data_IF_848684362031
#
_entry.id   IF_848684362031
#
_cell.length_a   1.000
_cell.length_b   1.000
_cell.length_c   1.000
_cell.angle_alpha   90.00
_cell.angle_beta   90.00
_cell.angle_gamma   90.00
#
_symmetry.space_group_name_H-M   'P 1'
#
loop_
_entity.id
_entity.type
_entity.pdbx_description
1 polymer ?
#
# COMPACT_ATOMS: atom_id res chain seq x y z
N UNK A 1 -15.47 -13.31 20.39
CA UNK A 1 -14.40 -12.41 19.79
C UNK A 1 -13.25 -14.10 20.10
N UNK A 2 -12.44 -14.15 19.09
CA UNK A 2 -11.24 -14.74 19.58
C UNK A 2 -10.18 -13.99 20.33
N UNK A 3 -9.35 -14.41 21.06
CA UNK A 3 -8.28 -14.16 22.01
C UNK A 3 -7.17 -14.67 22.04
N UNK A 4 -6.13 -14.56 21.05
CA UNK A 4 -5.04 -15.61 20.76
C UNK A 4 -3.50 -14.14 21.72
N UNK A 5 -4.07 -13.43 22.11
CA UNK A 5 -3.01 -12.72 22.80
C UNK A 5 -1.36 -13.71 23.51
N UNK A 6 -0.72 -13.34 22.71
CA UNK A 6 0.65 -14.51 23.17
C UNK A 6 0.30 -15.50 23.16
N UNK A 7 -0.75 -16.20 22.43
CA UNK A 7 -1.35 -17.60 22.07
C UNK A 7 -0.90 -17.86 20.83
N UNK A 8 -0.55 -19.48 20.62
CA UNK A 8 -0.14 -19.50 19.55
C UNK A 8 -1.43 -20.93 19.14
N UNK A 9 -2.05 -20.39 17.43
CA UNK A 9 -2.62 -21.18 17.03
C UNK A 9 -2.01 -21.75 15.35
N UNK A 10 -2.07 -23.05 15.39
CA UNK A 10 -0.93 -23.43 14.48
C UNK A 10 -2.12 -24.75 13.53
N UNK A 11 -2.16 -24.63 12.10
CA UNK A 11 -2.76 -25.60 11.41
C UNK A 11 -1.57 -26.03 10.58
N UNK A 12 -1.63 -27.63 9.80
CA UNK A 12 -0.87 -27.99 8.43
C UNK A 12 -1.75 -27.99 7.03
N UNK A 13 -2.94 -27.85 7.43
CA UNK A 13 -4.08 -27.75 6.53
C UNK A 13 -4.66 -26.14 6.23
N UNK A 14 -5.79 -26.06 5.49
CA UNK A 14 -6.32 -24.81 5.62
C UNK A 14 -6.86 -24.31 7.02
N UNK A 15 -7.02 -23.37 7.29
CA UNK A 15 -7.44 -23.09 8.57
C UNK A 15 -8.38 -21.68 8.13
N UNK A 16 -9.79 -21.93 8.67
CA UNK A 16 -11.04 -20.87 9.10
C UNK A 16 -10.85 -20.50 9.91
N UNK A 17 -10.68 -19.27 10.20
CA UNK A 17 -10.81 -18.27 11.72
C UNK A 17 -12.47 -18.13 11.65
N UNK A 18 -13.49 -18.41 12.11
CA UNK A 18 -14.99 -17.58 12.08
C UNK A 18 -15.09 -17.01 13.67
N UNK A 19 -14.79 -15.65 14.10
CA UNK A 19 -15.78 -14.82 15.11
C UNK A 19 -15.95 -13.56 15.04
N UNK A 20 -16.88 -12.96 15.83
CA UNK A 20 -16.84 -11.52 15.98
C UNK A 20 -15.92 -10.78 15.44
N UNK A 21 -14.59 -11.08 15.94
CA UNK A 21 -13.42 -10.00 15.61
C UNK A 21 -11.95 -10.91 16.33
N UNK A 22 -10.87 -10.62 15.86
CA UNK A 22 -9.64 -11.38 16.77
C UNK A 22 -8.48 -10.55 16.99
N UNK A 23 -8.03 -10.49 18.62
CA UNK A 23 -7.26 -10.33 19.13
C UNK A 23 -5.88 -11.05 19.16
N UNK A 24 -5.24 -11.15 18.46
CA UNK A 24 -3.43 -11.58 17.94
C UNK A 24 -2.31 -10.90 18.66
N UNK A 25 -2.66 -9.49 19.35
CA UNK A 25 -1.72 -9.17 20.03
C UNK A 25 -0.66 -9.72 20.53
N UNK A 26 0.79 -9.83 19.99
CA UNK A 26 2.14 -10.94 20.42
C UNK A 26 1.72 -12.14 20.64
N UNK A 27 0.87 -12.56 19.54
CA UNK A 27 0.08 -14.08 19.18
C UNK A 27 0.87 -14.32 17.71
N UNK A 28 0.37 -15.22 17.46
CA UNK A 28 0.93 -16.18 16.46
C UNK A 28 -0.18 -16.94 16.07
N UNK A 29 -0.58 -16.87 14.56
CA UNK A 29 -1.61 -17.19 13.88
C UNK A 29 -0.72 -18.25 12.31
N UNK A 30 -0.74 -19.15 12.76
CA UNK A 30 0.15 -20.00 11.25
C UNK A 30 -0.88 -21.28 11.02
N UNK A 31 -0.47 -21.14 9.06
CA UNK A 31 -1.12 -22.23 8.40
C UNK A 31 0.18 -22.85 6.90
N UNK A 32 0.52 -24.08 6.91
CA UNK A 32 0.79 -24.42 5.73
C UNK A 32 0.46 -24.27 4.52
N UNK A 33 -1.17 -23.94 4.28
CA UNK A 33 -2.07 -24.28 3.70
C UNK A 33 -2.61 -22.96 3.35
N UNK A 34 -3.83 -22.52 3.06
CA UNK A 34 -4.74 -21.44 2.93
C UNK A 34 -5.34 -20.95 4.26
N UNK A 35 -5.06 -19.58 4.61
CA UNK A 35 -6.05 -18.91 6.23
C UNK A 35 -6.99 -17.93 5.20
N UNK A 36 -8.23 -18.30 5.73
CA UNK A 36 -9.44 -17.73 5.31
C UNK A 36 -9.58 -16.99 6.73
N UNK A 37 -10.32 -15.35 6.66
CA UNK A 37 -10.06 -14.93 7.77
C UNK A 37 -11.82 -14.45 7.54
N UNK A 38 -12.82 -14.19 7.80
CA UNK A 38 -14.10 -13.35 7.60
C UNK A 38 -14.64 -12.97 9.23
N UNK A 39 -14.20 -11.55 9.42
CA UNK A 39 -14.12 -11.20 10.88
C UNK A 39 -14.86 -9.89 10.53
N UNK A 40 -15.36 -8.98 11.81
CA UNK A 40 -15.91 -7.43 11.89
C UNK A 40 -14.13 -6.65 11.71
N UNK A 41 -13.35 -7.25 12.82
CA UNK A 41 -11.60 -6.24 12.88
C UNK A 41 -11.12 -7.74 13.17
N UNK A 42 -9.65 -7.22 13.19
CA UNK A 42 -8.82 -7.89 13.37
C UNK A 42 -7.64 -6.83 13.66
N UNK A 43 -6.99 -7.25 15.20
CA UNK A 43 -5.81 -6.55 15.59
C UNK A 43 -4.55 -7.59 15.86
N UNK A 44 -3.20 -7.40 15.04
CA UNK A 44 -2.33 -8.17 14.77
C UNK A 44 -1.32 -7.14 15.69
N UNK A 45 -1.85 -6.50 16.17
CA UNK A 45 -0.24 -5.45 16.61
C UNK A 45 0.62 -6.24 17.44
N UNK A 46 2.04 -6.15 16.92
CA UNK A 46 3.24 -6.89 17.56
C UNK A 46 3.00 -8.06 17.25
N UNK A 47 1.33 -8.83 16.80
CA UNK A 47 1.36 -10.22 16.54
C UNK A 47 2.37 -10.85 15.28
N UNK A 48 1.55 -12.10 14.62
CA UNK A 48 2.29 -12.33 13.21
C UNK A 48 1.38 -13.32 12.95
N UNK A 49 0.68 -13.16 11.84
CA UNK A 49 -0.06 -14.03 11.16
C UNK A 49 0.04 -14.89 9.87
N UNK A 50 0.70 -15.92 9.72
CA UNK A 50 1.45 -16.36 8.64
C UNK A 50 0.94 -17.57 7.57
N UNK A 51 0.54 -17.30 6.49
CA UNK A 51 -0.18 -18.46 5.17
C UNK A 51 0.98 -18.62 4.94
N UNK A 52 1.51 -20.47 4.41
CA UNK A 52 1.99 -21.14 3.31
C UNK A 52 1.47 -21.02 2.19
N UNK A 53 0.64 -20.26 2.13
CA UNK A 53 -0.57 -20.49 0.66
C UNK A 53 -1.42 -18.92 0.71
N UNK A 54 -2.16 -18.69 0.27
CA UNK A 54 -3.12 -17.68 -0.14
C UNK A 54 -3.49 -16.76 1.40
N UNK A 55 -3.51 -16.13 1.73
CA UNK A 55 -4.34 -15.23 2.47
C UNK A 55 -5.11 -14.40 2.41
N UNK A 56 -6.49 -14.57 2.68
CA UNK A 56 -7.74 -13.76 2.66
C UNK A 56 -8.16 -12.91 4.36
N UNK A 57 -8.35 -11.66 3.90
CA UNK A 57 -8.87 -11.05 4.99
C UNK A 57 -10.56 -10.25 4.50
N UNK A 58 -11.83 -10.70 4.88
CA UNK A 58 -12.84 -9.84 4.82
C UNK A 58 -13.47 -9.47 6.22
N UNK A 59 -13.73 -7.93 6.26
CA UNK A 59 -13.66 -7.18 7.63
C UNK A 59 -13.92 -5.78 7.33
N UNK A 60 -14.31 -4.82 8.35
CA UNK A 60 -13.98 -3.88 8.73
C UNK A 60 -12.32 -2.66 8.56
N UNK A 61 -12.21 -3.06 9.95
CA UNK A 61 -10.86 -2.82 10.53
C UNK A 61 -9.56 -3.53 10.52
N UNK A 62 -8.68 -3.69 10.19
CA UNK A 62 -7.10 -4.13 9.95
C UNK A 62 -6.34 -3.17 10.89
N UNK A 63 -5.38 -4.07 12.16
CA UNK A 63 -4.45 -2.71 12.99
C UNK A 63 -3.28 -3.92 12.88
N UNK A 64 -2.03 -3.91 12.22
CA UNK A 64 -1.01 -4.50 12.01
C UNK A 64 0.37 -3.40 12.56
N UNK A 65 -0.27 -2.99 13.66
CA UNK A 65 1.18 -1.97 13.91
C UNK A 65 1.96 -2.73 15.07
N UNK A 66 2.98 -2.66 14.28
CA UNK A 66 4.10 -3.67 14.54
C UNK A 66 4.52 -5.04 14.30
N UNK A 67 3.02 -5.46 13.98
CA UNK A 67 3.12 -6.83 13.77
C UNK A 67 3.45 -6.94 12.24
N UNK A 68 3.23 -8.64 11.80
CA UNK A 68 3.60 -9.27 10.48
C UNK A 68 2.44 -9.76 9.84
N UNK A 69 2.02 -9.48 8.72
CA UNK A 69 1.38 -10.64 7.91
C UNK A 69 1.73 -11.01 6.76
N UNK A 70 2.16 -12.19 6.66
CA UNK A 70 2.80 -12.96 5.76
C UNK A 70 1.66 -13.46 4.88
N UNK A 71 1.61 -14.12 3.41
CA UNK A 71 1.51 -14.92 2.68
C UNK A 71 2.57 -15.78 1.59
N UNK A 72 2.48 -17.17 1.64
CA UNK A 72 3.27 -17.34 0.45
C UNK A 72 2.99 -17.49 -0.83
N UNK A 73 1.54 -17.08 -0.95
CA UNK A 73 1.05 -16.74 -2.14
C UNK A 73 -0.03 -15.19 -1.99
N UNK A 74 -1.01 -15.47 -3.03
CA UNK A 74 -2.00 -14.07 -3.42
C UNK A 74 -2.26 -13.73 -1.78
N UNK A 75 -2.28 -12.72 -1.85
CA UNK A 75 -3.30 -12.19 -0.93
C UNK A 75 -4.45 -10.99 -0.60
N UNK A 76 -5.21 -11.39 -0.27
CA UNK A 76 -6.39 -10.68 -0.46
C UNK A 76 -7.39 -9.79 0.66
N UNK A 77 -7.37 -8.77 0.47
CA UNK A 77 -8.02 -8.06 1.65
C UNK A 77 -8.93 -7.17 1.40
N UNK A 78 -10.38 -7.24 1.84
CA UNK A 78 -11.37 -6.98 1.58
C UNK A 78 -12.09 -5.72 2.73
N UNK A 79 -11.83 -4.83 3.10
CA UNK A 79 -12.29 -3.80 4.52
C UNK A 79 -13.05 -2.92 4.16
N UNK A 80 -14.07 -2.85 4.64
CA UNK A 80 -14.95 -1.23 4.66
C UNK A 80 -14.19 -0.39 5.57
N UNK A 81 -13.54 -0.41 6.39
CA UNK A 81 -12.81 0.59 7.28
C UNK A 81 -11.29 0.82 6.84
N UNK A 82 -10.40 0.72 7.93
CA UNK A 82 -9.64 1.22 8.26
C UNK A 82 -8.23 0.07 7.72
N UNK A 83 -7.54 0.03 6.89
CA UNK A 83 -6.49 -0.61 7.25
C UNK A 83 -5.09 0.02 7.93
N UNK A 84 -4.70 -0.12 9.07
CA UNK A 84 -3.29 0.18 9.97
C UNK A 84 -2.50 -0.81 9.76
N UNK A 85 -1.30 -0.15 9.01
CA UNK A 85 -0.09 -0.92 8.57
C UNK A 85 1.40 -0.36 9.02
N UNK A 86 0.02 0.93 10.16
CA UNK A 86 1.56 1.89 10.39
C UNK A 86 2.42 0.98 11.55
N UNK A 87 3.72 2.43 12.06
CA UNK A 87 4.75 1.62 13.28
C UNK A 87 5.70 0.38 13.41
N UNK A 88 5.89 0.01 11.98
CA UNK A 88 6.72 -1.06 11.28
C UNK A 88 6.07 -2.08 11.34
N UNK A 89 4.79 -2.25 10.61
CA UNK A 89 3.91 -2.84 10.62
C UNK A 89 4.41 -3.49 9.29
N UNK A 90 4.21 -5.13 8.62
CA UNK A 90 4.85 -5.57 7.93
C UNK A 90 3.89 -6.49 7.16
N UNK A 91 3.79 -6.36 5.76
CA UNK A 91 2.81 -7.04 5.15
C UNK A 91 3.70 -7.59 3.45
N UNK A 92 3.68 -8.74 3.85
CA UNK A 92 4.29 -9.50 2.44
C UNK A 92 3.74 -10.16 1.82
N UNK A 93 3.88 -10.86 0.68
CA UNK A 93 3.05 -11.68 -0.09
C UNK A 93 4.20 -12.34 -1.56
N UNK A 94 4.28 -13.84 -1.17
CA UNK A 94 4.59 -14.56 -2.10
C UNK A 94 3.99 -14.19 -3.73
N UNK A 95 2.76 -13.52 -3.96
CA UNK A 95 2.31 -13.55 -5.07
C UNK A 95 1.62 -11.92 -5.66
N UNK A 96 0.43 -12.53 -5.94
CA UNK A 96 -0.14 -10.91 -6.45
C UNK A 96 -1.27 -10.59 -5.25
N UNK A 97 -1.42 -9.24 -4.84
CA UNK A 97 -1.71 -8.77 -3.37
C UNK A 97 -3.00 -7.68 -3.85
N UNK A 98 -4.34 -7.31 -3.31
CA UNK A 98 -5.39 -6.70 -3.48
C UNK A 98 -5.54 -6.53 -2.31
N UNK A 99 -5.73 -4.84 -2.39
CA UNK A 99 -6.32 -4.33 -0.94
C UNK A 99 -7.46 -3.25 -1.65
N UNK A 100 -8.54 -3.76 -1.05
CA UNK A 100 -9.76 -2.96 -0.70
C UNK A 100 -9.92 -2.48 0.63
N UNK A 101 -10.27 -0.97 0.58
CA UNK A 101 -10.10 -0.25 2.21
C UNK A 101 -11.30 0.44 2.49
N UNK A 102 -11.51 1.08 2.99
CA UNK A 102 -12.12 2.73 2.76
C UNK A 102 -10.97 3.77 3.29
N UNK A 103 -9.88 3.24 4.20
CA UNK A 103 -8.78 4.15 3.95
C UNK A 103 -7.32 3.07 4.62
N UNK A 104 -6.02 3.42 3.88
CA UNK A 104 -4.85 2.60 3.83
C UNK A 104 -3.69 3.63 4.45
N UNK A 105 -3.36 3.18 5.62
CA UNK A 105 -2.67 3.60 6.61
C UNK A 105 -0.99 3.27 6.77
N UNK A 106 -0.20 3.20 6.21
CA UNK A 106 1.20 2.66 6.07
C UNK A 106 2.59 3.35 6.15
N UNK A 107 2.15 4.43 7.22
CA UNK A 107 3.13 5.15 8.11
C UNK A 107 4.26 4.85 8.92
N UNK A 108 5.10 5.57 9.33
CA UNK A 108 5.70 5.27 10.36
C UNK A 108 6.85 4.10 10.36
N UNK A 109 7.22 3.68 9.26
CA UNK A 109 8.16 2.61 8.93
C UNK A 109 7.68 1.13 8.34
N UNK A 110 5.96 1.63 8.35
CA UNK A 110 5.15 0.94 8.06
C UNK A 110 5.74 0.12 6.56
N UNK A 111 5.42 -1.12 6.15
CA UNK A 111 5.77 -1.72 4.98
C UNK A 111 4.44 -2.68 4.19
N UNK A 112 4.71 -2.70 2.76
CA UNK A 112 4.00 -3.43 2.15
C UNK A 112 4.52 -3.80 0.89
N UNK A 113 4.82 -5.01 0.83
CA UNK A 113 5.60 -5.76 -0.38
C UNK A 113 4.83 -6.62 -1.06
N UNK A 114 4.91 -7.05 -2.34
CA UNK A 114 4.21 -7.58 -3.29
C UNK A 114 5.47 -8.30 -4.31
N UNK A 115 5.49 -9.33 -4.20
CA UNK A 115 6.42 -9.96 -5.02
C UNK A 115 5.72 -10.33 -6.59
N UNK A 116 4.23 -10.10 -6.35
CA UNK A 116 3.58 -10.48 -7.98
C UNK A 116 3.15 -8.71 -8.08
N UNK A 117 2.15 -8.33 -8.75
CA UNK A 117 1.22 -6.89 -8.50
C UNK A 117 0.89 -6.70 -7.50
N UNK A 118 0.55 -5.21 -6.86
CA UNK A 118 0.70 -4.70 -5.82
C UNK A 118 -0.66 -3.58 -6.33
N UNK A 119 -2.36 -4.22 -5.72
CA UNK A 119 -3.40 -3.38 -6.07
C UNK A 119 -4.36 -2.76 -4.66
N UNK A 120 -4.24 -1.35 -4.59
CA UNK A 120 -4.64 -0.72 -3.54
C UNK A 120 -5.85 -0.27 -4.34
N UNK A 121 -6.80 -0.08 -3.65
CA UNK A 121 -8.41 0.62 -3.92
C UNK A 121 -8.79 1.42 -2.28
N UNK A 122 -8.92 2.57 -2.16
CA UNK A 122 -8.74 3.01 -1.03
C UNK A 122 -9.97 3.99 -1.58
N UNK A 123 -11.44 3.66 -0.29
CA UNK A 123 -12.76 4.79 -0.62
C UNK A 123 -12.30 5.67 -0.56
N UNK A 124 -11.24 6.09 0.55
CA UNK A 124 -10.58 7.90 1.26
C UNK A 124 -9.12 7.83 0.68
N UNK A 125 -8.39 8.18 1.55
CA UNK A 125 -7.24 8.75 1.59
C UNK A 125 -5.70 7.14 2.04
N UNK A 126 -4.96 7.42 0.66
CA UNK A 126 -3.38 6.17 0.85
C UNK A 126 -2.84 7.32 2.01
N UNK A 127 -2.13 7.03 3.01
CA UNK A 127 -0.98 7.53 3.71
C UNK A 127 0.50 6.89 3.86
N UNK A 128 1.17 7.16 3.20
CA UNK A 128 2.44 6.04 2.73
C UNK A 128 3.78 7.20 3.92
N UNK A 129 3.58 7.82 4.79
CA UNK A 129 4.33 9.39 5.37
C UNK A 129 5.76 8.26 5.71
N UNK A 130 6.78 7.82 5.27
CA UNK A 130 8.01 7.20 6.28
C UNK A 130 7.66 5.75 5.82
N UNK A 131 6.62 5.36 4.62
CA UNK A 131 6.21 4.02 4.77
C UNK A 131 7.34 3.67 3.27
N UNK A 132 6.95 2.36 3.23
CA UNK A 132 7.22 1.57 1.92
C UNK A 132 6.15 0.90 1.33
N UNK A 133 5.47 1.16 0.06
CA UNK A 133 4.75 0.39 -0.42
C UNK A 133 6.13 -0.11 -2.00
N UNK A 134 6.16 -1.69 -2.07
CA UNK A 134 6.77 -1.72 -3.39
C UNK A 134 6.17 -3.25 -3.70
N UNK A 135 6.44 -3.09 -5.42
CA UNK A 135 6.03 -4.27 -5.87
C UNK A 135 7.35 -5.30 -7.16
N UNK A 136 7.31 -6.07 -7.25
CA UNK A 136 8.38 -6.82 -8.04
C UNK A 136 7.79 -6.24 -9.46
N UNK A 137 6.22 -6.85 -9.52
CA UNK A 137 5.25 -6.24 -10.99
C UNK A 137 4.33 -4.66 -11.05
N UNK A 138 3.85 -5.25 -11.96
CA UNK A 138 2.92 -3.77 -12.08
C UNK A 138 2.22 -3.26 -10.55
N UNK A 139 1.70 -1.98 -10.26
CA UNK A 139 1.45 -1.39 -9.08
C UNK A 139 -0.16 -0.21 -9.40
N UNK A 140 -0.85 -0.90 -8.90
CA UNK A 140 -2.03 0.28 -8.93
C UNK A 140 -2.48 1.30 -7.42
N UNK A 141 -2.59 2.16 -7.51
CA UNK A 141 -2.66 2.94 -6.58
C UNK A 141 -4.06 3.92 -6.83
N UNK A 142 -5.37 3.35 -5.96
CA UNK A 142 -6.43 4.50 -6.37
C UNK A 142 -6.58 4.65 -5.09
N UNK A 143 -7.27 6.29 -5.09
CA UNK A 143 -7.85 7.08 -3.46
C UNK A 143 -8.32 8.19 -4.12
N UNK A 144 -8.76 8.74 -2.68
CA UNK A 144 -9.45 10.24 -3.18
C UNK A 144 -7.93 11.40 -3.04
N UNK A 145 -7.10 10.24 -2.13
CA UNK A 145 -5.43 11.40 -2.22
C UNK A 145 -4.39 10.17 -1.38
N UNK A 146 -3.31 10.69 -1.70
CA UNK A 146 -2.19 10.17 -1.16
C UNK A 146 -1.60 11.08 -0.49
N UNK A 147 -0.45 10.88 0.60
CA UNK A 147 0.35 11.45 1.09
C UNK A 147 1.76 10.16 1.23
N UNK A 148 2.57 10.56 0.76
CA UNK A 148 3.81 10.35 0.33
C UNK A 148 5.32 11.04 1.32
N UNK A 149 4.95 12.08 2.33
CA UNK A 149 6.00 12.59 2.32
C UNK A 149 7.18 11.69 3.35
N UNK A 150 8.69 11.68 2.78
CA UNK A 150 9.73 10.65 3.68
C UNK A 150 9.45 9.22 3.24
N UNK A 151 8.50 9.04 2.24
CA UNK A 151 7.48 7.68 1.81
C UNK A 151 8.47 7.22 0.59
N UNK A 152 8.53 5.86 0.08
CA UNK A 152 8.69 5.13 -0.87
C UNK A 152 7.20 4.34 -1.54
N UNK A 153 7.10 4.44 -2.99
CA UNK A 153 6.48 4.10 -3.44
C UNK A 153 7.01 3.07 -4.83
N UNK A 154 7.01 2.19 -5.08
CA UNK A 154 7.72 1.95 -6.72
C UNK A 154 7.34 0.61 -7.10
N UNK A 155 7.90 0.58 -8.18
CA UNK A 155 7.95 -0.71 -9.15
C UNK A 155 9.36 -1.23 -9.42
N UNK A 156 9.83 -2.67 -9.29
CA UNK A 156 10.78 -3.15 -9.90
C UNK A 156 11.16 -3.34 -11.20
N UNK A 157 10.13 -4.02 -12.09
CA UNK A 157 9.70 -4.24 -13.29
C UNK A 157 8.39 -3.93 -13.89
N UNK A 158 7.37 -3.39 -13.42
CA UNK A 158 6.31 -3.16 -13.65
C UNK A 158 5.94 -2.07 -13.95
N UNK A 159 4.53 -1.25 -14.36
CA UNK A 159 4.28 -0.01 -14.96
C UNK A 159 3.47 0.62 -12.84
N UNK A 160 3.21 1.58 -12.82
CA UNK A 160 2.86 2.27 -11.41
C UNK A 160 1.59 2.83 -12.41
N UNK A 161 0.90 2.84 -11.86
CA UNK A 161 -0.37 4.02 -11.91
C UNK A 161 -0.79 4.52 -10.28
N UNK A 162 -0.98 5.49 -10.69
CA UNK A 162 -1.49 6.27 -9.19
C UNK A 162 -2.80 7.25 -9.56
N UNK A 163 -3.73 6.89 -9.08
CA UNK A 163 -5.16 7.28 -9.21
C UNK A 163 -5.53 8.71 -7.98
N UNK A 164 -6.03 9.47 -8.09
CA UNK A 164 -6.75 11.00 -7.62
C UNK A 164 -7.66 11.00 -7.27
N UNK A 165 -8.96 10.85 -6.54
CA UNK A 165 -10.05 11.97 -6.63
C UNK A 165 -9.95 13.20 -6.72
N UNK A 166 -11.04 13.68 -5.67
CA UNK A 166 -11.00 15.12 -5.22
C UNK A 166 -9.91 15.83 -4.38
N UNK A 167 -8.80 14.90 -4.09
CA UNK A 167 -7.82 15.05 -3.13
C UNK A 167 -6.30 15.29 -4.02
N UNK A 168 -5.11 15.99 -3.64
CA UNK A 168 -4.31 15.86 -4.36
C UNK A 168 -2.75 14.75 -4.20
N UNK A 169 -2.39 14.23 -4.90
CA UNK A 169 -1.26 13.67 -4.26
C UNK A 169 -0.17 14.94 -3.97
N UNK A 170 0.81 14.06 -2.50
CA UNK A 170 2.05 14.96 -1.76
C UNK A 170 3.14 14.11 -1.63
N UNK A 171 3.83 14.35 -2.74
CA UNK A 171 5.06 13.34 -2.74
C UNK A 171 5.85 14.70 -1.78
N UNK A 172 5.96 14.72 -0.88
CA UNK A 172 6.72 15.79 0.06
C UNK A 172 8.95 15.50 -0.34
N UNK A 173 9.02 15.00 0.84
CA UNK A 173 10.64 14.37 0.71
C UNK A 173 10.45 12.89 0.08
N UNK A 174 9.61 12.45 -0.33
CA UNK A 174 9.32 11.32 -0.53
C UNK A 174 10.07 10.79 -1.88
N UNK A 175 9.90 9.52 -3.13
CA UNK A 175 9.99 8.74 -3.60
C UNK A 175 9.29 8.14 -4.17
N UNK A 176 8.62 8.44 -5.30
CA UNK A 176 8.15 7.44 -6.45
C UNK A 176 8.56 7.18 -7.45
N UNK A 177 8.78 6.08 -7.57
CA UNK A 177 9.88 5.46 -8.52
C UNK A 177 8.93 3.95 -9.73
N UNK A 178 8.69 4.20 -10.98
CA UNK A 178 8.04 3.27 -11.79
C UNK A 178 9.69 2.54 -12.84
N UNK A 179 9.23 1.26 -12.36
CA UNK A 179 10.51 0.29 -13.50
C UNK A 179 10.40 0.18 -14.72
N UNK A 180 9.11 0.89 -15.36
CA UNK A 180 8.83 1.11 -16.58
C UNK A 180 7.77 2.50 -16.71
N UNK A 181 6.47 2.21 -17.19
CA UNK A 181 5.80 3.56 -17.20
C UNK A 181 5.50 3.99 -15.79
N UNK A 182 5.19 5.18 -15.54
CA UNK A 182 4.41 6.44 -14.74
C UNK A 182 3.22 6.91 -15.52
N UNK A 183 2.27 6.52 -14.91
CA UNK A 183 1.09 6.97 -14.77
C UNK A 183 0.79 8.12 -13.71
N UNK A 184 0.42 9.06 -13.49
CA UNK A 184 -0.30 10.03 -12.83
C UNK A 184 -1.71 10.79 -13.15
N UNK A 185 -2.74 9.91 -12.91
CA UNK A 185 -4.04 10.87 -13.10
C UNK A 185 -4.67 11.21 -11.42
N UNK A 186 -4.25 12.73 -11.44
CA UNK A 186 -4.44 12.97 -9.92
C UNK A 186 -5.32 14.43 -10.21
N UNK A 187 -5.82 14.73 -9.41
CA UNK A 187 -6.27 16.13 -8.96
C UNK A 187 -5.68 17.46 -8.85
N UNK A 188 -4.69 17.16 -8.27
CA UNK A 188 -3.18 17.92 -8.22
C UNK A 188 -2.22 17.35 -7.73
N UNK A 189 -0.87 18.02 -7.26
CA UNK A 189 0.47 17.14 -7.35
C UNK A 189 1.38 18.22 -6.54
N UNK A 190 1.49 18.33 -5.33
CA UNK A 190 2.54 18.80 -4.72
C UNK A 190 3.75 17.74 -4.90
N UNK A 191 4.83 18.26 -5.24
CA UNK A 191 6.26 17.42 -5.07
C UNK A 191 7.24 17.98 -4.74
N UNK A 192 7.84 17.75 -3.65
CA UNK A 192 9.22 18.02 -3.32
C UNK A 192 10.55 17.15 -3.53
N UNK A 193 9.82 16.16 -3.52
CA UNK A 193 10.57 14.95 -3.46
C UNK A 193 11.44 14.79 -5.21
N UNK A 194 11.43 13.39 -5.35
CA UNK A 194 11.61 12.39 -6.79
C UNK A 194 10.37 11.68 -7.36
N UNK A 195 10.31 12.15 -8.36
CA UNK A 195 9.13 11.38 -8.70
C UNK A 195 9.87 10.70 -9.85
N UNK A 196 9.87 9.40 -10.51
CA UNK A 196 10.77 9.15 -11.57
C UNK A 196 10.12 7.68 -12.83
N UNK A 197 10.47 7.98 -13.51
CA UNK A 197 9.58 6.43 -15.01
C UNK A 197 11.47 5.86 -15.23
N UNK A 198 11.61 4.54 -15.33
CA UNK A 198 12.67 4.04 -16.32
C UNK A 198 12.34 4.50 -17.58
N UNK A 199 10.71 4.23 -18.16
CA UNK A 199 10.85 4.61 -19.30
C UNK A 199 10.37 6.00 -19.67
N UNK A 200 8.36 5.88 -19.42
CA UNK A 200 8.05 7.51 -20.29
C UNK A 200 7.02 7.50 -18.36
N UNK A 201 7.43 8.82 -18.20
CA UNK A 201 6.70 9.51 -17.06
C UNK A 201 5.26 10.54 -17.62
N UNK A 202 4.10 10.09 -17.63
CA UNK A 202 2.95 10.96 -17.96
C UNK A 202 2.22 11.42 -16.72
N UNK A 203 1.76 12.54 -16.57
CA UNK A 203 1.50 13.20 -15.31
C UNK A 203 -0.30 14.31 -15.96
N UNK A 204 -1.29 13.70 -15.44
CA UNK A 204 -2.60 14.11 -16.31
C UNK A 204 -3.19 14.75 -14.70
N UNK A 205 -2.71 15.96 -14.83
CA UNK A 205 -3.38 17.28 -13.40
C UNK A 205 -4.46 17.38 -13.86
N UNK A 206 -5.91 16.87 -12.47
CA UNK A 206 -7.14 18.30 -13.20
C UNK A 206 -7.11 19.43 -12.55
N UNK A 207 -5.97 19.43 -11.61
CA UNK A 207 -5.26 21.06 -10.79
C UNK A 207 -4.24 21.16 -10.80
N UNK A 208 -3.59 21.91 -9.99
CA UNK A 208 -2.49 22.50 -10.00
C UNK A 208 -1.18 21.33 -9.76
N UNK A 209 -0.26 21.79 -10.48
CA UNK A 209 1.19 21.08 -10.24
C UNK A 209 1.93 21.99 -9.79
N UNK A 210 2.17 21.83 -8.36
CA UNK A 210 3.66 22.34 -8.21
C UNK A 210 4.99 21.78 -7.65
N UNK A 211 5.66 21.36 -8.70
CA UNK A 211 7.27 20.38 -8.68
C UNK A 211 8.61 21.86 -8.11
N UNK A 212 7.94 22.66 -7.36
CA UNK A 212 9.20 23.84 -6.76
C UNK A 212 10.36 22.47 -5.94
N UNK A 213 11.48 22.73 -5.80
CA UNK A 213 12.51 22.01 -6.04
C UNK A 213 12.39 20.62 -5.88
N UNK A 214 11.03 20.20 -6.51
CA UNK A 214 10.61 18.86 -6.89
C UNK A 214 11.63 18.23 -8.48
N UNK A 215 12.04 16.81 -8.52
CA UNK A 215 12.21 16.45 -9.71
C UNK A 215 11.30 15.42 -10.31
N UNK A 216 10.57 15.81 -11.62
CA UNK A 216 10.36 14.87 -12.59
C UNK A 216 11.28 14.20 -13.44
N UNK A 217 11.24 12.87 -13.09
CA UNK A 217 12.51 12.08 -13.96
C UNK A 217 11.87 11.22 -15.24
N UNK A 218 12.36 10.88 -16.52
CA UNK A 218 12.10 10.33 -17.18
C UNK A 218 13.41 10.02 -18.07
N UNK A 219 13.47 8.85 -18.22
CA UNK A 219 14.95 8.52 -19.23
C UNK A 219 14.42 8.09 -20.55
N UNK A 220 12.80 8.40 -21.05
CA UNK A 220 12.42 8.73 -22.30
C UNK A 220 11.58 9.86 -22.73
N UNK A 221 10.57 10.00 -22.04
CA UNK A 221 9.36 10.81 -22.22
C UNK A 221 8.93 11.19 -21.09
N UNK A 222 9.02 13.04 -20.96
CA UNK A 222 8.05 13.20 -19.73
C UNK A 222 6.74 14.06 -20.27
N UNK A 223 5.67 13.66 -20.17
CA UNK A 223 4.41 14.59 -20.47
C UNK A 223 3.62 15.15 -19.40
N UNK A 224 3.61 16.43 -19.38
CA UNK A 224 2.73 17.02 -18.60
C UNK A 224 1.18 17.90 -19.07
N UNK A 225 0.36 17.25 -18.25
CA UNK A 225 -0.77 18.21 -18.58
C UNK A 225 -1.68 18.44 -16.94
N UNK A 226 -1.70 19.65 -17.09
CA UNK A 226 -2.38 20.34 -15.86
C UNK A 226 -2.65 21.67 -15.71
N UNK A 227 -3.38 22.15 -14.77
CA UNK A 227 -4.24 23.93 -14.87
C UNK A 227 -3.16 24.54 -14.74
N UNK A 228 -2.60 24.57 -13.73
CA UNK A 228 -1.23 25.47 -13.26
C UNK A 228 -0.33 24.47 -13.27
N UNK A 229 1.17 24.78 -13.58
CA UNK A 229 2.11 24.11 -13.60
C UNK A 229 3.32 25.04 -12.78
N UNK A 230 3.86 24.91 -11.67
CA UNK A 230 5.10 25.90 -10.75
C UNK A 230 6.40 24.70 -10.92
N UNK A 231 7.35 25.35 -11.55
CA UNK A 231 8.36 24.65 -11.19
C UNK A 231 9.69 25.16 -10.65
N UNK A 232 9.63 26.31 -9.66
CA UNK A 232 10.62 26.56 -9.36
C UNK A 232 11.78 25.87 -9.05
N UNK A 233 13.18 26.17 -9.27
CA UNK A 233 14.22 25.19 -8.60
C UNK A 233 14.23 23.07 -9.16
N UNK A 234 12.96 23.35 -9.67
CA UNK A 234 12.85 21.98 -9.68
C UNK A 234 13.45 21.33 -10.91
N UNK A 235 13.51 20.36 -11.23
CA UNK A 235 14.49 19.41 -12.07
C UNK A 235 13.29 18.51 -13.14
#
# INVERSE_FOLDING_TARGET
>A
VLSNQQGKLQSSQDLTLKAQGIDNQSGLIATRAKLDMQQQWLNNSKGQILSGSALTFVGQDLINQGGLLQSGADLNFKLSGLFDNSQSGQLYSGGNTEIQAGSVKNSEQGKINAQGVLNIDAVQGINNTQGVMASTQQMSLKSQGLQNDGGQIGTEQGDLLIQTGGLSLNNGSGAIQSGKTLTLDVNGLNNSGVISALDRLTLNSQGDVTNDHGKLLSNKQLQVSSQNLSNQSGV
#
